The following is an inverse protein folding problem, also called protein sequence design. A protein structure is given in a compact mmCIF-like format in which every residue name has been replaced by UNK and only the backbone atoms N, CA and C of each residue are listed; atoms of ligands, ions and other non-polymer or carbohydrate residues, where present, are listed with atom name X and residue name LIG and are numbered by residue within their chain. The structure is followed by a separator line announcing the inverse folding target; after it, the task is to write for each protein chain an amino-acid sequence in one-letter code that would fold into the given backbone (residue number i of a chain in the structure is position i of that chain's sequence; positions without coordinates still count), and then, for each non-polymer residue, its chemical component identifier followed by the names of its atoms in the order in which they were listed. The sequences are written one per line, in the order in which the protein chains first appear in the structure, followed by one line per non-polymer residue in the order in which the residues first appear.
data_IF_717257862230
#
_entry.id   IF_717257862230
#
_cell.length_a   1.000
_cell.length_b   1.000
_cell.length_c   1.000
_cell.angle_alpha   90.00
_cell.angle_beta   90.00
_cell.angle_gamma   90.00
#
_symmetry.space_group_name_H-M   'P 1'
#
loop_
_entity.id
_entity.type
_entity.pdbx_description
1 polymer ?
#
# COMPACT_ATOMS: atom_id res chain seq x y z
N UNK A 1 -1.65 -16.04 -0.59
CA UNK A 1 -2.61 -16.55 0.46
C UNK A 1 -2.99 -15.63 1.29
N UNK A 2 -4.11 -15.27 1.33
CA UNK A 2 -4.82 -14.15 2.46
C UNK A 2 -4.89 -14.69 3.74
N UNK A 3 -4.23 -14.23 4.95
CA UNK A 3 -4.13 -14.09 6.29
C UNK A 3 -5.11 -13.18 6.96
N UNK A 4 -6.41 -13.74 7.44
CA UNK A 4 -6.73 -12.58 8.34
C UNK A 4 -6.22 -12.69 9.70
N UNK A 5 -6.77 -11.23 10.13
CA UNK A 5 -6.64 -10.80 11.34
C UNK A 5 -8.01 -10.78 11.86
N UNK A 6 -7.70 -10.88 13.45
CA UNK A 6 -9.00 -10.96 14.11
C UNK A 6 -9.11 -9.70 15.15
N UNK A 7 -10.31 -9.36 14.88
CA UNK A 7 -10.65 -8.20 15.70
C UNK A 7 -9.43 -6.89 15.94
N UNK A 8 -9.77 -5.57 16.48
CA UNK A 8 -8.95 -4.44 16.57
C UNK A 8 -7.31 -4.80 16.96
N UNK A 9 -6.33 -3.82 15.73
CA UNK A 9 -5.02 -4.32 15.95
C UNK A 9 -4.55 -2.78 15.92
N UNK A 10 -3.52 -2.24 16.51
CA UNK A 10 -2.68 -1.03 16.18
C UNK A 10 -1.90 -1.58 15.04
N UNK A 11 -1.59 -0.43 14.51
CA UNK A 11 -1.45 -0.42 13.15
C UNK A 11 0.28 0.64 13.07
N UNK A 12 1.08 0.38 12.03
CA UNK A 12 2.06 1.32 11.61
C UNK A 12 2.36 0.60 10.37
N UNK A 13 2.08 1.56 9.27
CA UNK A 13 1.98 1.10 7.88
C UNK A 13 2.86 2.28 6.94
N UNK A 14 3.48 2.04 6.05
CA UNK A 14 4.31 2.71 5.45
C UNK A 14 3.48 2.06 3.88
N UNK A 15 3.67 2.83 2.22
CA UNK A 15 3.06 2.77 0.76
C UNK A 15 3.55 3.93 0.30
N UNK A 16 3.66 3.49 -0.76
CA UNK A 16 3.63 4.21 -2.17
C UNK A 16 2.20 4.60 -2.86
N UNK A 17 1.30 5.81 -2.63
CA UNK A 17 0.74 6.51 -3.83
C UNK A 17 1.20 6.62 -5.26
N UNK A 18 0.92 5.89 -6.05
CA UNK A 18 1.21 6.42 -7.43
C UNK A 18 -0.06 5.90 -8.70
N UNK A 19 -0.04 6.98 -9.68
CA UNK A 19 -1.07 6.30 -11.16
C UNK A 19 -0.33 5.30 -11.12
N UNK A 20 -1.45 4.32 -11.74
CA UNK A 20 -1.39 3.13 -12.50
C UNK A 20 -1.56 3.75 -13.95
N UNK A 21 -1.33 3.06 -15.29
CA UNK A 21 -1.35 3.31 -16.64
C UNK A 21 -2.29 3.83 -16.67
N UNK A 22 -4.15 3.53 -16.60
CA UNK A 22 -5.17 4.59 -16.47
C UNK A 22 -5.44 5.74 -15.70
N UNK A 23 -4.01 6.30 -15.34
CA UNK A 23 -3.40 8.02 -14.60
C UNK A 23 -4.61 7.45 -12.63
N UNK A 24 -5.49 6.53 -12.64
CA UNK A 24 -6.02 6.37 -11.14
C UNK A 24 -4.88 5.57 -10.05
N UNK A 25 -4.83 6.79 -8.87
CA UNK A 25 -4.42 6.57 -7.58
C UNK A 25 -4.38 4.88 -7.55
N UNK A 26 -3.21 4.32 -7.22
CA UNK A 26 -3.03 2.77 -6.70
C UNK A 26 -2.04 2.69 -5.27
N UNK A 27 -2.17 2.63 -4.56
CA UNK A 27 -1.84 2.41 -3.11
C UNK A 27 -1.52 1.26 -3.03
N UNK A 28 0.30 0.95 -2.92
CA UNK A 28 0.76 0.06 -2.15
C UNK A 28 1.22 0.35 -0.75
N UNK A 29 0.50 -0.83 0.00
CA UNK A 29 1.22 -0.25 1.36
C UNK A 29 1.52 -1.58 1.95
N UNK A 30 2.55 -1.77 2.75
CA UNK A 30 2.90 -2.68 3.43
C UNK A 30 2.60 -2.16 5.55
N UNK A 31 2.06 -3.15 5.96
CA UNK A 31 1.82 -2.70 6.87
C UNK A 31 1.92 -3.80 8.68
N UNK A 32 2.39 -3.52 9.96
CA UNK A 32 2.66 -4.15 10.80
C UNK A 32 1.20 -4.14 11.62
N UNK A 33 0.66 -5.01 12.06
CA UNK A 33 -0.71 -5.18 13.02
C UNK A 33 -0.46 -6.03 14.21
N UNK A 34 -0.46 -4.99 14.79
CA UNK A 34 0.13 -5.40 16.64
C UNK A 34 -1.55 -5.64 17.32
N UNK A 35 -1.51 -6.81 18.11
CA UNK A 35 -2.29 -7.16 19.31
C UNK A 35 -1.84 -8.40 20.60
N UNK A 36 -2.12 -8.03 21.39
CA UNK A 36 -2.04 -9.09 22.54
C UNK A 36 -0.35 -9.58 22.47
N UNK A 37 0.67 -8.45 22.42
CA UNK A 37 2.11 -9.08 22.03
C UNK A 37 2.42 -9.83 20.84
N UNK A 38 1.44 -10.16 19.82
CA UNK A 38 1.51 -10.93 18.48
C UNK A 38 1.47 -9.94 17.36
N UNK A 39 2.21 -9.95 16.42
CA UNK A 39 2.34 -8.60 15.33
C UNK A 39 1.83 -9.89 13.94
N UNK A 40 0.72 -9.21 13.26
CA UNK A 40 1.30 -9.58 11.71
C UNK A 40 1.48 -8.36 10.76
N UNK A 41 2.37 -8.89 10.37
CA UNK A 41 3.16 -8.04 8.96
C UNK A 41 2.98 -8.40 7.61
N UNK A 42 2.83 -7.89 6.67
CA UNK A 42 2.81 -7.64 5.32
C UNK A 42 2.28 -7.06 4.21
N UNK A 43 1.91 -7.19 3.14
CA UNK A 43 1.29 -6.49 2.36
C UNK A 43 -0.34 -6.05 2.93
N UNK A 44 -1.13 -5.30 2.93
CA UNK A 44 -2.17 -4.93 3.36
C UNK A 44 -3.04 -4.95 2.32
N UNK A 45 -4.18 -5.99 2.63
CA UNK A 45 -5.53 -5.96 1.96
C UNK A 45 -6.37 -5.81 2.06
N UNK A 46 -7.34 -5.88 0.93
CA UNK A 46 -8.87 -4.95 1.33
C UNK A 46 -9.40 -6.23 2.63
N UNK A 47 -10.47 -5.61 3.07
CA UNK A 47 -11.42 -6.11 4.48
C UNK A 47 -10.96 -5.80 6.09
N UNK A 48 -9.72 -4.86 5.74
CA UNK A 48 -9.29 -4.18 7.19
C UNK A 48 -10.19 -3.17 7.31
N UNK A 49 -10.76 -2.89 8.34
CA UNK A 49 -11.33 -1.54 8.70
C UNK A 49 -10.69 -0.55 9.63
N UNK A 50 -11.11 0.87 9.49
CA UNK A 50 -10.47 1.91 10.54
C UNK A 50 -11.81 1.53 11.58
N UNK A 51 -11.04 1.36 12.94
CA UNK A 51 -12.02 0.83 13.98
C UNK A 51 -12.20 1.93 14.83
N UNK A 52 -11.35 2.69 15.37
CA UNK A 52 -11.55 4.03 16.12
C UNK A 52 -10.95 4.81 15.56
N UNK A 53 -9.78 5.19 15.36
CA UNK A 53 -8.82 6.29 14.22
C UNK A 53 -7.54 5.42 13.58
N UNK A 54 -7.70 6.25 12.26
CA UNK A 54 -6.41 5.68 11.32
C UNK A 54 -5.90 7.33 11.33
N UNK A 55 -4.78 7.24 11.84
CA UNK A 55 -3.73 8.65 11.49
C UNK A 55 -2.85 8.79 10.15
N UNK A 56 -3.50 9.21 9.01
CA UNK A 56 -2.46 9.15 8.14
C UNK A 56 -1.63 10.31 7.29
N UNK A 57 -0.47 10.09 7.06
CA UNK A 57 0.23 11.54 6.81
C UNK A 57 1.18 11.32 5.30
N UNK A 58 0.40 11.77 4.54
CA UNK A 58 0.73 12.18 3.18
C UNK A 58 1.64 12.78 2.87
N UNK A 59 3.02 12.85 1.95
CA UNK A 59 3.74 13.31 1.84
C UNK A 59 4.31 13.01 0.14
N UNK A 60 3.57 14.65 -0.69
CA UNK A 60 3.46 14.58 -1.50
C UNK A 60 4.81 14.93 -2.35
N UNK A 61 5.44 13.95 -3.47
CA UNK A 61 6.68 14.63 -4.21
C UNK A 61 6.34 14.83 -5.50
N UNK A 62 6.75 16.23 -5.61
CA UNK A 62 6.60 16.77 -6.67
C UNK A 62 7.27 17.05 -7.86
N UNK A 63 7.34 17.05 -8.92
CA UNK A 63 7.86 16.44 -10.50
C UNK A 63 8.58 15.45 -10.89
N UNK A 64 7.83 14.25 -9.95
CA UNK A 64 7.94 12.72 -10.06
C UNK A 64 7.41 12.34 -11.14
N UNK A 65 8.34 12.16 -12.01
CA UNK A 65 7.61 11.07 -13.12
C UNK A 65 7.43 9.54 -13.16
N UNK A 66 6.32 9.02 -12.91
CA UNK A 66 6.53 7.85 -12.58
C UNK A 66 4.76 7.32 -12.32
N UNK A 67 4.91 5.99 -12.65
CA UNK A 67 3.31 5.42 -12.60
C UNK A 67 3.78 3.69 -12.60
N UNK A 68 2.63 3.01 -11.98
CA UNK A 68 2.83 1.79 -11.71
C UNK A 68 2.22 1.16 -13.46
N UNK A 69 3.53 0.37 -13.80
CA UNK A 69 2.94 -0.37 -15.19
C UNK A 69 3.29 -1.70 -14.87
N UNK A 70 2.49 -2.77 -15.47
CA UNK A 70 2.60 -3.94 -15.62
C UNK A 70 4.04 -4.60 -16.23
N UNK A 71 4.29 -5.41 -15.23
CA UNK A 71 5.58 -6.39 -15.69
C UNK A 71 5.56 -7.52 -15.95
N UNK A 72 6.27 -7.87 -17.58
CA UNK A 72 5.96 -8.99 -18.07
C UNK A 72 6.15 -10.23 -17.63
N UNK A 73 7.41 -9.92 -16.68
CA UNK A 73 7.89 -10.99 -15.99
C UNK A 73 7.43 -11.90 -14.77
N UNK A 74 6.93 -10.76 -14.09
CA UNK A 74 6.17 -11.08 -13.02
C UNK A 74 4.71 -11.03 -12.66
N UNK A 75 3.98 -9.76 -13.75
CA UNK A 75 2.50 -9.96 -14.00
C UNK A 75 2.02 -9.03 -12.98
N UNK A 76 3.04 -8.38 -12.29
CA UNK A 76 2.67 -7.23 -11.07
C UNK A 76 2.78 -5.91 -11.41
N UNK A 77 2.02 -5.20 -11.31
CA UNK A 77 1.74 -3.35 -10.95
C UNK A 77 2.91 -2.87 -10.41
N UNK A 78 4.37 -3.37 -10.95
CA UNK A 78 5.50 -2.42 -10.20
C UNK A 78 5.44 -0.96 -10.48
N UNK A 79 6.15 -0.64 -9.68
CA UNK A 79 6.71 1.32 -9.78
C UNK A 79 7.60 1.75 -10.64
N UNK A 80 7.42 2.46 -11.66
CA UNK A 80 8.62 2.82 -12.67
C UNK A 80 8.66 4.37 -12.58
N UNK A 81 10.05 4.56 -12.92
CA UNK A 81 9.93 5.92 -13.02
C UNK A 81 10.39 6.61 -14.63
N UNK A 82 10.19 7.45 -14.66
CA UNK A 82 10.34 7.85 -16.48
C UNK A 82 9.55 7.51 -17.65
N UNK A 83 8.54 7.20 -17.29
CA UNK A 83 7.43 7.09 -18.06
C UNK A 83 6.55 7.97 -18.94
N UNK A 84 6.34 9.47 -18.75
CA UNK A 84 6.25 10.12 -19.44
C UNK A 84 7.23 11.20 -20.40
N UNK A 85 8.26 10.45 -20.59
CA UNK A 85 9.16 10.88 -21.68
C UNK A 85 9.41 10.61 -23.18
#
# INVERSE_FOLDING_TARGET
MLLPIDGAHEVVGVGVLAPGEDGKPVLHIHAALGRAGQTMTGCLRHGVTTWLVGEVILYEILGADVARVKDEQSGFELLEPGINQ
#
